data_IF_505556748299
#
_entry.id   IF_505556748299
#
_cell.length_a   1.000
_cell.length_b   1.000
_cell.length_c   1.000
_cell.angle_alpha   90.00
_cell.angle_beta   90.00
_cell.angle_gamma   90.00
#
_symmetry.space_group_name_H-M   'P 1'
#
loop_
_entity.id
_entity.type
_entity.pdbx_description
1 polymer ?
#
# COMPACT_ATOMS: atom_id res chain seq x y z
N UNK A 1 -43.18 9.37 20.09
CA UNK A 1 -41.83 10.20 21.33
C UNK A 1 -40.60 9.41 19.99
N UNK A 2 -40.19 10.36 19.90
CA UNK A 2 -38.70 10.20 18.98
C UNK A 2 -37.60 10.21 19.93
N UNK A 3 -37.50 9.17 19.70
CA UNK A 3 -36.25 8.97 20.76
C UNK A 3 -35.32 9.47 19.59
N UNK A 4 -34.24 10.68 19.25
CA UNK A 4 -33.45 11.03 18.80
C UNK A 4 -31.96 10.07 19.67
N UNK A 5 -31.56 8.90 19.04
CA UNK A 5 -30.42 8.12 19.19
C UNK A 5 -29.06 9.65 18.96
N UNK A 6 -28.61 9.88 19.64
CA UNK A 6 -26.94 10.72 19.72
C UNK A 6 -26.20 9.90 19.50
N UNK A 7 -25.07 9.68 18.27
CA UNK A 7 -24.60 9.21 17.72
C UNK A 7 -23.35 9.91 18.62
N UNK A 8 -22.77 9.00 19.39
CA UNK A 8 -21.59 8.70 20.38
C UNK A 8 -20.24 9.54 19.19
N UNK A 9 -19.39 10.52 18.91
CA UNK A 9 -18.46 10.70 18.13
C UNK A 9 -17.71 10.39 19.22
N UNK A 10 -16.62 9.09 18.60
CA UNK A 10 -15.63 8.27 19.14
C UNK A 10 -14.78 9.45 19.78
N UNK A 11 -13.97 9.10 21.00
CA UNK A 11 -12.56 10.13 21.32
C UNK A 11 -11.59 10.25 20.12
N UNK A 12 -11.29 11.21 19.72
CA UNK A 12 -10.23 11.57 18.78
C UNK A 12 -9.13 11.18 19.22
N UNK A 13 -8.05 9.87 17.98
CA UNK A 13 -7.33 9.08 17.65
C UNK A 13 -6.13 10.05 17.70
N UNK A 14 -4.61 9.75 18.00
CA UNK A 14 -3.67 10.17 17.04
C UNK A 14 -3.31 9.18 16.18
N UNK A 15 -3.21 10.00 14.67
CA UNK A 15 -2.81 9.38 13.58
C UNK A 15 -1.06 10.66 13.13
N UNK A 16 -0.65 9.57 12.12
CA UNK A 16 0.03 10.18 11.85
C UNK A 16 -0.84 10.09 9.96
N UNK A 17 -0.52 11.12 9.13
CA UNK A 17 -1.12 11.84 7.86
C UNK A 17 0.04 11.84 6.52
N UNK A 18 -0.34 11.55 6.02
CA UNK A 18 1.16 11.38 4.61
C UNK A 18 0.10 12.02 3.70
N UNK A 19 0.73 12.23 2.80
CA UNK A 19 0.17 12.73 1.37
C UNK A 19 1.33 12.63 0.71
N UNK A 20 0.70 11.88 -0.60
CA UNK A 20 1.43 11.30 -1.75
C UNK A 20 1.19 11.98 -3.24
N UNK A 21 1.92 12.29 -3.97
CA UNK A 21 1.70 12.61 -5.19
C UNK A 21 1.94 11.08 -6.13
N UNK A 22 0.95 10.41 -6.90
CA UNK A 22 0.90 9.03 -7.53
C UNK A 22 0.37 9.50 -8.61
N UNK A 23 0.94 8.73 -9.59
CA UNK A 23 1.26 8.88 -11.23
C UNK A 23 1.38 7.49 -11.42
N UNK A 24 0.26 6.96 -12.65
CA UNK A 24 0.16 6.08 -13.58
C UNK A 24 0.08 6.17 -14.66
N UNK A 25 0.36 5.51 -15.63
CA UNK A 25 0.01 5.23 -16.80
C UNK A 25 -1.22 5.70 -17.44
N UNK A 26 -0.72 6.76 -18.61
CA UNK A 26 -2.16 7.50 -18.87
C UNK A 26 -2.99 8.22 -17.79
N UNK A 27 -2.60 8.44 -16.85
CA UNK A 27 -3.68 8.97 -15.62
C UNK A 27 -2.32 10.78 -15.18
N UNK A 28 -3.11 11.29 -15.04
CA UNK A 28 -2.74 12.68 -14.90
C UNK A 28 -2.06 12.79 -13.03
N UNK A 29 -0.84 13.51 -12.63
CA UNK A 29 -0.52 13.07 -11.13
C UNK A 29 -1.85 13.55 -10.09
N UNK A 30 -1.95 12.55 -9.17
CA UNK A 30 -3.26 12.52 -8.55
C UNK A 30 -2.46 12.61 -6.99
N UNK A 31 -3.58 13.27 -6.01
CA UNK A 31 -2.87 13.51 -4.58
C UNK A 31 -3.84 11.89 -3.72
N UNK A 32 -3.24 11.32 -3.16
CA UNK A 32 -3.38 10.76 -2.19
C UNK A 32 -3.17 10.17 -0.78
N UNK A 33 -4.15 10.35 -0.21
CA UNK A 33 -3.76 10.53 1.11
C UNK A 33 -3.50 9.09 2.14
N UNK A 34 -2.94 9.20 2.64
CA UNK A 34 -3.12 7.86 3.82
C UNK A 34 -2.85 8.80 5.63
N UNK A 35 -4.10 7.95 6.08
CA UNK A 35 -3.83 8.29 7.62
C UNK A 35 -3.71 7.04 8.40
N UNK A 36 -2.83 6.94 8.81
CA UNK A 36 -2.29 5.96 9.47
C UNK A 36 -2.14 5.77 11.79
N UNK A 37 -3.11 5.26 11.91
CA UNK A 37 -2.75 5.25 13.63
C UNK A 37 -2.44 3.53 14.05
N UNK A 38 -2.19 3.43 15.19
CA UNK A 38 -1.58 1.48 15.53
C UNK A 38 -2.72 0.66 15.49
N UNK A 39 -3.42 1.08 15.18
CA UNK A 39 -4.95 -0.35 14.83
C UNK A 39 -5.41 -0.48 13.24
N UNK A 40 -4.97 0.86 12.61
CA UNK A 40 -5.84 1.10 11.39
C UNK A 40 -4.79 2.28 9.99
N UNK A 41 -5.17 1.50 8.80
CA UNK A 41 -4.75 2.63 7.99
C UNK A 41 -6.23 2.95 6.71
N UNK A 42 -6.51 4.22 6.74
CA UNK A 42 -7.16 4.68 5.53
C UNK A 42 -6.67 5.43 4.75
N UNK A 43 -6.72 5.02 3.10
CA UNK A 43 -6.04 5.48 1.80
C UNK A 43 -7.34 5.86 1.21
N UNK A 44 -7.29 7.62 0.98
CA UNK A 44 -8.13 8.07 0.01
C UNK A 44 -7.30 8.64 -1.41
N UNK A 45 -8.21 8.75 -2.42
CA UNK A 45 -7.44 8.61 -3.87
C UNK A 45 -8.66 10.18 -3.64
N UNK A 46 -8.60 10.88 -4.87
CA UNK A 46 -9.49 12.24 -5.25
C UNK A 46 -10.28 12.99 -4.39
N UNK A 47 -11.22 12.21 -3.97
CA UNK A 47 -11.98 12.88 -2.96
C UNK A 47 -12.60 12.02 -2.27
N UNK A 48 -13.43 12.11 -0.77
CA UNK A 48 -14.42 11.08 0.10
C UNK A 48 -15.42 10.76 -0.91
N UNK A 49 -15.54 10.78 -2.42
CA UNK A 49 -17.03 10.90 -2.61
C UNK A 49 -16.82 9.58 -3.70
N UNK A 50 -15.60 8.93 -4.05
CA UNK A 50 -14.90 8.00 -4.81
C UNK A 50 -15.41 6.35 -3.92
N UNK A 51 -14.67 6.24 -2.76
CA UNK A 51 -14.85 5.81 -1.77
C UNK A 51 -13.16 5.82 -1.32
N UNK A 52 -13.27 4.65 -0.22
CA UNK A 52 -11.47 4.61 0.63
C UNK A 52 -11.09 3.08 0.68
N UNK A 53 -9.97 3.27 0.98
CA UNK A 53 -9.30 1.75 0.98
C UNK A 53 -8.98 1.73 3.06
N UNK A 54 -9.77 0.71 4.01
CA UNK A 54 -9.65 0.54 5.21
C UNK A 54 -8.95 -0.88 5.74
N UNK A 55 -7.69 -0.64 5.76
CA UNK A 55 -6.87 -1.82 6.35
C UNK A 55 -7.20 -1.69 8.08
N UNK A 56 -7.92 -2.64 8.55
CA UNK A 56 -7.86 -2.96 9.55
C UNK A 56 -6.45 -4.36 10.28
N UNK A 57 -5.81 -3.75 10.91
CA UNK A 57 -4.50 -4.27 11.48
C UNK A 57 -4.85 -5.73 12.22
N UNK A 58 -6.03 -5.45 13.36
CA UNK A 58 -6.00 -6.09 14.42
C UNK A 58 -6.62 -7.34 14.09
N UNK A 59 -7.74 -7.21 12.85
CA UNK A 59 -8.37 -8.27 11.99
C UNK A 59 -7.38 -8.64 10.81
N UNK A 60 -6.50 -8.47 10.17
CA UNK A 60 -5.69 -8.33 9.49
C UNK A 60 -6.44 -8.30 7.77
N UNK A 61 -7.46 -7.87 7.53
CA UNK A 61 -8.39 -7.35 6.75
C UNK A 61 -8.23 -5.97 6.02
N UNK A 62 -8.16 -6.25 4.71
CA UNK A 62 -8.27 -4.32 3.52
C UNK A 62 -9.60 -4.85 3.43
N UNK A 63 -10.34 -3.74 3.53
CA UNK A 63 -11.68 -2.87 2.64
C UNK A 63 -11.35 -2.08 1.70
N UNK A 64 -11.74 -2.80 0.45
CA UNK A 64 -12.03 -1.64 -0.51
C UNK A 64 -13.46 -1.12 -0.96
N UNK A 65 -13.93 0.03 -0.52
CA UNK A 65 -15.35 0.83 -0.02
C UNK A 65 -15.66 1.42 -1.49
N UNK A 66 -16.19 1.25 -2.33
CA UNK A 66 -16.58 2.25 -3.47
C UNK A 66 -17.81 2.63 -3.18
N UNK A 67 -18.26 4.06 -2.98
CA UNK A 67 -19.67 4.23 -2.91
C UNK A 67 -20.38 4.78 -4.03
N UNK A 68 -19.93 4.52 -5.47
CA UNK A 68 -20.47 4.46 -6.84
C UNK A 68 -21.48 3.20 -6.81
N UNK A 69 -21.16 1.83 -6.70
CA UNK A 69 -22.08 0.95 -6.60
C UNK A 69 -22.44 0.07 -4.75
N UNK A 70 -22.21 1.33 -4.29
CA UNK A 70 -22.23 0.61 -2.42
C UNK A 70 -21.81 -1.14 -2.24
N UNK A 71 -20.47 -0.93 -2.66
CA UNK A 71 -19.79 -2.16 -2.55
C UNK A 71 -18.74 -2.34 -1.43
N UNK A 72 -18.31 -3.19 -0.89
CA UNK A 72 -16.93 -3.52 -0.20
C UNK A 72 -16.40 -4.92 -0.58
N UNK A 73 -15.25 -4.53 -1.29
CA UNK A 73 -14.61 -5.97 -1.20
C UNK A 73 -13.39 -6.17 -0.40
N UNK A 74 -13.72 -7.24 0.42
CA UNK A 74 -13.26 -7.61 1.58
C UNK A 74 -11.77 -8.51 0.94
N UNK A 75 -10.85 -8.37 1.59
CA UNK A 75 -9.36 -8.73 1.22
C UNK A 75 -8.75 -9.12 2.83
N UNK A 76 -8.60 -10.72 3.17
CA UNK A 76 -8.19 -11.06 4.02
C UNK A 76 -6.95 -11.56 3.98
N UNK A 77 -5.90 -11.75 5.26
CA UNK A 77 -5.19 -11.94 4.72
C UNK A 77 -5.11 -13.53 4.22
N UNK A 78 -4.22 -13.89 3.42
CA UNK A 78 -3.79 -15.40 2.90
C UNK A 78 -2.84 -15.93 3.02
N UNK A 79 -2.31 -17.18 3.56
CA UNK A 79 -1.07 -17.36 3.39
C UNK A 79 -0.15 -17.75 2.54
N UNK A 80 1.02 -17.28 2.02
CA UNK A 80 1.66 -17.23 0.40
C UNK A 80 2.78 -18.16 0.79
N UNK A 81 3.22 -18.89 -0.18
CA UNK A 81 4.52 -19.47 -0.69
C UNK A 81 5.50 -18.29 -0.43
N UNK A 82 6.87 -19.34 -0.51
CA UNK A 82 8.05 -18.25 -1.03
C UNK A 82 7.87 -17.91 -2.12
N UNK A 83 8.76 -16.82 -2.22
CA UNK A 83 8.68 -16.84 -3.41
C UNK A 83 10.34 -17.37 -4.46
N UNK A 84 9.89 -17.71 -5.44
CA UNK A 84 11.06 -19.27 -5.63
C UNK A 84 11.36 -18.78 -7.12
N UNK A 85 11.93 -17.54 -7.61
CA UNK A 85 12.05 -17.27 -9.16
C UNK A 85 12.79 -18.00 -9.90
N UNK A 86 12.70 -18.01 -11.41
CA UNK A 86 13.52 -18.87 -11.95
C UNK A 86 14.40 -18.05 -12.59
N UNK A 87 14.69 -16.56 -12.37
CA UNK A 87 16.03 -15.89 -12.32
C UNK A 87 16.54 -15.18 -11.42
N UNK A 88 17.73 -14.78 -10.88
CA UNK A 88 18.11 -14.18 -10.01
C UNK A 88 17.56 -12.41 -9.47
N UNK A 89 17.71 -12.41 -8.31
CA UNK A 89 17.08 -10.86 -7.82
C UNK A 89 18.54 -10.82 -7.34
N UNK A 90 18.65 -9.34 -7.79
CA UNK A 90 19.24 -8.18 -7.46
C UNK A 90 19.15 -7.34 -6.59
N UNK A 91 19.31 -6.96 -5.24
CA UNK A 91 18.99 -5.89 -4.64
C UNK A 91 19.62 -5.22 -4.04
N UNK A 92 20.10 -3.96 -4.12
CA UNK A 92 21.11 -2.98 -4.05
C UNK A 92 20.29 -1.99 -2.96
N UNK A 93 20.98 -1.76 -1.71
CA UNK A 93 21.24 -0.51 -0.93
C UNK A 93 21.73 -0.15 -0.33
N UNK A 94 22.04 1.65 -0.72
CA UNK A 94 23.37 2.42 -0.54
C UNK A 94 22.35 3.67 -0.06
N UNK A 95 23.29 4.55 0.42
CA UNK A 95 23.01 5.88 1.01
C UNK A 95 23.25 7.21 -0.96
N UNK A 96 22.23 7.91 -0.67
CA UNK A 96 22.28 8.67 -1.39
C UNK A 96 23.10 9.95 -0.89
N UNK A 97 24.27 9.80 -2.11
CA UNK A 97 25.29 11.27 -1.59
C UNK A 97 24.99 12.34 -2.16
N UNK A 98 24.65 13.27 -1.45
CA UNK A 98 24.33 14.66 -1.48
C UNK A 98 22.74 14.86 -1.79
N UNK A 99 22.26 14.07 -1.49
CA UNK A 99 20.40 13.79 -1.01
C UNK A 99 20.01 15.00 -0.26
N UNK A 100 19.08 15.60 0.02
CA UNK A 100 18.56 16.51 1.26
C UNK A 100 18.53 15.48 2.41
N UNK A 101 18.76 15.16 3.34
CA UNK A 101 18.22 14.84 4.96
C UNK A 101 16.53 15.43 5.03
N UNK A 102 15.98 14.30 5.14
CA UNK A 102 14.64 14.47 5.53
C UNK A 102 14.49 14.19 7.22
N UNK A 103 13.83 14.82 7.76
CA UNK A 103 13.79 14.99 9.80
C UNK A 103 15.38 14.97 9.93
N UNK A 104 16.23 15.64 9.09
CA UNK A 104 17.25 14.97 9.87
C UNK A 104 18.37 13.63 10.03
N UNK A 105 17.51 12.97 8.73
CA UNK A 105 18.14 11.69 8.35
C UNK A 105 18.24 11.08 6.84
N UNK A 106 19.48 10.66 6.67
CA UNK A 106 20.02 10.35 5.43
C UNK A 106 18.89 9.66 4.74
N UNK A 107 18.95 9.79 3.50
CA UNK A 107 18.70 8.80 2.47
C UNK A 107 19.03 7.79 1.60
N UNK A 108 18.18 7.02 1.68
CA UNK A 108 18.81 5.68 0.83
C UNK A 108 18.08 5.06 -0.17
N UNK A 109 18.75 4.83 -1.57
CA UNK A 109 17.99 4.33 -2.41
C UNK A 109 18.25 2.72 -2.40
N UNK A 110 16.48 1.96 -2.37
CA UNK A 110 16.54 0.53 -2.35
C UNK A 110 16.38 -0.14 -4.11
N UNK A 111 17.00 -0.67 -4.84
CA UNK A 111 16.93 -0.70 -6.02
C UNK A 111 16.71 -2.54 -5.97
N UNK A 112 15.31 -2.94 -7.10
CA UNK A 112 15.44 -4.57 -7.28
C UNK A 112 15.64 -4.59 -8.65
N UNK A 113 16.35 -5.06 -9.10
CA UNK A 113 16.36 -5.90 -10.28
C UNK A 113 16.15 -7.48 -10.34
N UNK A 114 15.73 -7.48 -11.51
CA UNK A 114 15.74 -9.15 -12.07
C UNK A 114 16.57 -9.19 -12.88
N UNK A 115 17.40 -10.92 -12.78
CA UNK A 115 18.44 -10.73 -13.63
C UNK A 115 18.18 -11.93 -14.54
N UNK A 116 17.96 -12.12 -15.87
CA UNK A 116 17.78 -13.29 -16.95
C UNK A 116 19.64 -13.82 -17.33
N UNK A 117 19.35 -14.88 -17.87
CA UNK A 117 20.29 -14.66 -19.28
C UNK A 117 20.69 -13.86 -20.59
N UNK A 118 19.22 -13.18 -21.00
CA UNK A 118 19.17 -12.45 -21.82
C UNK A 118 19.31 -10.42 -21.16
N UNK A 119 18.74 -10.32 -19.90
CA UNK A 119 18.38 -9.41 -19.69
C UNK A 119 18.63 -8.73 -18.45
N UNK A 120 19.27 -7.52 -17.81
CA UNK A 120 18.91 -6.81 -16.75
C UNK A 120 18.09 -5.75 -16.64
N UNK A 121 17.10 -6.06 -15.87
CA UNK A 121 15.90 -4.96 -16.09
C UNK A 121 15.35 -4.80 -14.53
N UNK A 122 15.55 -3.33 -14.20
CA UNK A 122 14.77 -2.77 -12.99
C UNK A 122 13.48 -2.54 -12.49
N UNK A 123 13.04 -3.49 -11.36
CA UNK A 123 11.78 -3.74 -11.51
C UNK A 123 11.00 -2.89 -10.39
N UNK A 124 11.86 -2.01 -9.17
CA UNK A 124 11.53 -1.10 -8.48
C UNK A 124 12.91 -0.41 -8.19
N UNK A 125 12.85 0.58 -8.43
CA UNK A 125 13.83 1.73 -7.66
C UNK A 125 12.73 3.15 -6.26
N UNK A 126 13.42 2.49 -4.98
CA UNK A 126 13.03 3.49 -3.77
C UNK A 126 13.80 4.18 -3.17
N UNK A 127 13.50 5.69 -3.19
CA UNK A 127 14.51 5.78 -2.20
C UNK A 127 13.30 5.80 -0.66
N UNK A 128 14.10 5.45 0.74
CA UNK A 128 13.73 5.88 1.58
C UNK A 128 14.64 6.03 2.74
N UNK A 129 14.12 6.55 3.77
CA UNK A 129 14.73 6.97 5.00
C UNK A 129 14.34 6.24 6.27
N UNK A 130 15.81 5.64 6.73
CA UNK A 130 15.79 4.82 7.75
C UNK A 130 15.21 5.18 9.27
N UNK A 131 14.07 4.86 10.06
CA UNK A 131 14.01 5.42 11.26
C UNK A 131 13.09 6.59 11.11
N UNK A 132 12.65 7.35 9.84
CA UNK A 132 11.25 8.00 9.42
C UNK A 132 10.22 7.26 9.64
N UNK A 133 9.30 7.70 10.79
CA UNK A 133 8.19 6.98 10.81
C UNK A 133 8.06 5.23 11.59
N UNK A 134 8.80 5.20 12.00
CA UNK A 134 9.13 3.12 11.69
C UNK A 134 7.58 2.62 12.23
N UNK A 135 6.86 3.14 12.84
CA UNK A 135 5.60 2.57 13.02
C UNK A 135 4.47 2.47 11.90
N UNK A 136 4.72 3.43 11.15
CA UNK A 136 4.41 3.67 10.02
C UNK A 136 4.32 2.69 8.73
N UNK A 137 5.86 2.68 8.65
CA UNK A 137 6.62 1.99 7.56
C UNK A 137 6.37 0.16 7.99
N UNK A 138 5.87 -0.05 9.50
CA UNK A 138 5.32 -1.37 9.93
C UNK A 138 3.74 -1.94 9.36
N UNK A 139 3.40 -0.55 9.60
CA UNK A 139 1.92 -0.99 9.36
C UNK A 139 1.61 -1.20 7.43
N UNK A 140 2.46 -0.07 6.70
CA UNK A 140 2.72 -0.13 5.28
C UNK A 140 3.09 -1.53 4.62
N UNK A 141 3.82 -2.24 5.65
CA UNK A 141 4.55 -3.46 5.05
C UNK A 141 3.54 -4.24 5.29
N UNK A 142 2.84 -4.50 6.86
CA UNK A 142 1.57 -4.91 7.20
C UNK A 142 0.68 -5.56 6.18
N UNK A 143 0.46 -4.02 5.81
CA UNK A 143 -0.86 -3.98 4.51
C UNK A 143 -0.29 -4.57 3.10
N UNK A 144 0.83 -3.97 2.68
CA UNK A 144 1.47 -4.44 1.73
C UNK A 144 1.59 -6.11 1.05
N UNK A 145 1.79 -6.68 2.23
CA UNK A 145 2.10 -8.02 2.13
C UNK A 145 0.02 -8.71 1.97
N UNK A 146 -0.69 -8.39 2.50
CA UNK A 146 -2.19 -8.77 2.24
C UNK A 146 -2.78 -8.45 0.65
N UNK A 147 -1.80 -6.99 -0.01
CA UNK A 147 -2.37 -6.74 -1.21
C UNK A 147 -1.50 -8.06 -1.77
N UNK A 148 0.12 -8.25 -1.87
CA UNK A 148 0.58 -9.64 -2.51
C UNK A 148 0.21 -10.68 -2.23
N UNK A 149 -0.76 -11.08 -1.01
CA UNK A 149 -0.75 -12.44 -0.81
C UNK A 149 -2.25 -12.90 -2.18
N UNK A 150 -2.88 -11.52 -1.99
CA UNK A 150 -4.00 -11.20 -2.75
C UNK A 150 -3.72 -11.39 -4.32
N UNK A 151 -2.54 -11.00 -4.77
CA UNK A 151 -1.99 -10.84 -6.21
C UNK A 151 -1.62 -12.35 -6.43
N UNK A 152 -0.86 -12.68 -5.46
CA UNK A 152 0.04 -14.33 -5.74
C UNK A 152 -0.99 -15.79 -5.96
N UNK A 153 -2.49 -15.11 -5.68
CA UNK A 153 -3.72 -15.98 -5.77
C UNK A 153 -4.36 -15.84 -6.90
N UNK A 154 -4.43 -14.24 -7.59
CA UNK A 154 -5.25 -14.57 -8.85
C UNK A 154 -3.84 -14.65 -9.63
N UNK A 155 -2.61 -15.04 -9.69
CA UNK A 155 -1.68 -14.98 -10.66
C UNK A 155 -1.75 -15.74 -11.78
N UNK A 156 -2.68 -17.03 -11.47
CA UNK A 156 -3.70 -17.68 -12.26
C UNK A 156 -4.26 -17.51 -13.50
N UNK A 157 -4.85 -16.09 -12.99
CA UNK A 157 -5.59 -15.18 -14.00
C UNK A 157 -5.34 -14.90 -14.57
N UNK A 158 -3.96 -14.17 -14.11
CA UNK A 158 -2.92 -13.07 -15.62
C UNK A 158 -2.51 -14.21 -16.58
N UNK A 159 -2.79 -14.10 -17.94
CA UNK A 159 -2.52 -14.17 -18.90
C UNK A 159 -0.15 -14.54 -18.86
N UNK A 160 -0.14 -15.94 -19.27
CA UNK A 160 1.26 -15.88 -19.26
C UNK A 160 2.49 -14.91 -19.77
N UNK A 161 2.10 -14.36 -20.58
CA UNK A 161 2.93 -13.27 -21.95
C UNK A 161 2.96 -11.88 -20.45
N UNK A 162 1.96 -11.69 -19.62
CA UNK A 162 2.03 -10.67 -19.12
C UNK A 162 3.18 -10.80 -17.69
N UNK A 163 3.08 -12.24 -17.55
CA UNK A 163 3.72 -12.93 -15.90
C UNK A 163 5.45 -12.25 -16.17
N UNK A 164 6.07 -11.21 -16.55
CA UNK A 164 7.15 -10.78 -16.77
C UNK A 164 8.01 -10.84 -15.59
N UNK A 165 9.13 -11.20 -15.58
CA UNK A 165 10.07 -10.70 -14.13
C UNK A 165 9.90 -10.15 -13.49
N UNK A 166 9.81 -8.59 -13.98
CA UNK A 166 9.71 -7.56 -13.39
C UNK A 166 8.25 -7.39 -12.76
N UNK A 167 6.97 -8.14 -13.66
CA UNK A 167 5.73 -8.16 -13.02
C UNK A 167 5.34 -8.92 -11.45
N UNK A 168 6.25 -10.22 -12.06
CA UNK A 168 6.28 -11.02 -10.76
C UNK A 168 7.13 -10.26 -9.60
N UNK A 169 7.94 -9.80 -9.56
CA UNK A 169 8.55 -9.08 -8.00
C UNK A 169 8.16 -7.74 -7.63
N UNK A 170 7.17 -6.93 -8.84
CA UNK A 170 7.22 -5.55 -8.04
C UNK A 170 5.28 -5.92 -7.95
N UNK A 171 4.62 -6.34 -8.58
CA UNK A 171 3.37 -6.49 -8.58
C UNK A 171 2.57 -7.90 -8.00
N UNK A 172 3.24 -8.81 -8.07
CA UNK A 172 2.42 -10.29 -7.52
C UNK A 172 3.42 -10.38 -6.40
N UNK A 173 4.78 -10.88 -6.35
CA UNK A 173 5.17 -10.72 -4.89
C UNK A 173 6.06 -9.85 -3.95
N UNK A 174 5.26 -8.84 -4.67
CA UNK A 174 6.45 -7.47 -3.73
C UNK A 174 5.37 -7.36 -2.44
N UNK A 175 6.46 -8.02 -1.39
CA UNK A 175 6.16 -7.77 0.46
C UNK A 175 6.59 -7.06 0.70
N UNK A 176 6.74 -5.63 0.31
CA UNK A 176 7.59 -4.31 0.73
C UNK A 176 8.77 -4.71 1.83
N UNK A 177 9.29 -5.66 1.72
CA UNK A 177 10.50 -6.13 1.91
C UNK A 177 11.82 -4.17 2.38
N UNK A 178 11.40 -3.55 1.59
CA UNK A 178 11.60 -2.11 1.88
C UNK A 178 11.47 -1.09 2.75
N UNK A 179 10.54 -1.88 3.66
CA UNK A 179 10.27 -0.86 4.18
C UNK A 179 10.59 -1.49 5.76
N UNK A 180 11.12 -2.45 5.46
CA UNK A 180 12.11 -2.97 7.31
C UNK A 180 13.74 -2.63 6.95
N UNK A 181 13.36 -1.58 5.63
CA UNK A 181 15.05 -0.50 5.96
C UNK A 181 14.47 1.10 5.86
N UNK A 182 13.18 1.72 6.10
CA UNK A 182 12.98 2.71 5.59
C UNK A 182 11.50 3.20 5.47
N UNK A 183 11.31 4.40 5.49
CA UNK A 183 9.91 4.66 5.27
C UNK A 183 9.82 5.46 3.64
N UNK A 184 9.38 4.83 2.36
CA UNK A 184 9.42 5.15 1.09
C UNK A 184 9.19 6.30 1.15
N UNK A 185 9.85 7.21 0.57
CA UNK A 185 9.43 8.76 0.06
C UNK A 185 9.41 9.11 -1.34
N UNK A 186 9.89 8.65 -2.16
CA UNK A 186 9.70 7.74 -3.90
C UNK A 186 9.92 6.67 -3.98
N UNK A 187 9.11 6.60 -5.29
CA UNK A 187 9.08 4.99 -5.40
C UNK A 187 8.90 4.99 -7.57
N UNK A 188 9.25 3.92 -7.91
CA UNK A 188 8.99 3.98 -8.93
C UNK A 188 9.18 2.48 -9.24
N UNK A 189 7.84 2.22 -10.25
CA UNK A 189 7.55 0.61 -9.95
C UNK A 189 7.50 0.49 -11.73
N UNK A 190 7.78 -0.97 -12.01
CA UNK A 190 8.03 -1.55 -13.46
C UNK A 190 6.46 -1.25 -14.51
N UNK A 191 5.45 -0.84 -13.70
CA UNK A 191 4.21 -0.72 -14.66
C UNK A 191 4.17 1.14 -14.80
N UNK A 192 5.14 1.78 -15.01
CA UNK A 192 5.10 3.03 -14.69
C UNK A 192 4.44 4.06 -13.48
N UNK A 193 4.28 3.30 -12.39
CA UNK A 193 3.51 3.66 -11.13
C UNK A 193 4.87 4.73 -10.53
N UNK A 194 4.16 5.67 -10.11
CA UNK A 194 5.65 6.25 -9.10
C UNK A 194 4.87 7.22 -8.41
N UNK A 195 5.27 7.26 -7.10
CA UNK A 195 4.57 7.57 -5.73
C UNK A 195 5.50 8.41 -5.13
N UNK A 196 5.13 9.58 -4.53
CA UNK A 196 6.09 10.42 -4.23
C UNK A 196 5.62 10.88 -2.64
N UNK A 197 6.21 11.31 -1.77
CA UNK A 197 5.22 11.60 -0.44
C UNK A 197 5.88 13.00 -0.06
N UNK A 198 5.03 13.63 -0.36
CA UNK A 198 4.59 15.16 -0.72
C UNK A 198 4.72 16.14 0.88
N UNK A 199 4.13 15.23 2.19
CA UNK A 199 4.00 15.78 3.32
C UNK A 199 3.57 14.93 4.15
N UNK A 200 3.86 15.03 5.28
CA UNK A 200 3.22 13.82 6.66
C UNK A 200 2.98 14.92 7.83
N UNK A 201 3.01 14.62 8.68
CA UNK A 201 1.50 15.18 9.81
C UNK A 201 1.31 14.70 10.64
N UNK A 202 1.42 14.85 12.11
CA UNK A 202 0.35 14.71 13.20
C UNK A 202 -0.66 15.16 13.45
N UNK A 203 -1.96 14.28 13.30
CA UNK A 203 -3.19 14.64 13.66
C UNK A 203 -3.91 14.02 14.62
N UNK A 204 -5.66 14.60 14.82
CA UNK A 204 -5.99 14.46 15.76
C UNK A 204 -7.22 13.92 14.55
N UNK A 205 -7.78 12.69 14.82
CA UNK A 205 -8.89 12.06 13.76
C UNK A 205 -10.07 11.76 14.38
N UNK A 206 -11.30 11.78 14.17
CA UNK A 206 -12.41 10.78 14.92
C UNK A 206 -12.15 9.57 14.61
N UNK A 207 -12.29 8.30 15.36
CA UNK A 207 -12.44 6.55 15.33
C UNK A 207 -13.36 6.46 14.53
N UNK A 208 -14.82 7.17 13.88
CA UNK A 208 -15.58 7.05 13.09
C UNK A 208 -14.81 7.07 11.39
N UNK A 209 -13.95 7.71 11.33
CA UNK A 209 -13.00 7.95 10.31
C UNK A 209 -12.76 6.02 9.48
N UNK A 210 -12.11 5.46 10.38
CA UNK A 210 -12.43 4.24 10.22
C UNK A 210 -13.30 3.05 9.94
N UNK A 211 -14.87 3.66 10.03
CA UNK A 211 -15.98 2.59 9.90
C UNK A 211 -16.16 2.68 8.48
N UNK A 212 -16.93 0.70 8.66
CA UNK A 212 -16.95 0.47 7.28
C UNK A 212 -18.63 0.54 7.30
N UNK A 213 -19.63 1.00 6.33
CA UNK A 213 -20.57 0.99 5.74
C UNK A 213 -21.30 0.12 6.14
N UNK A 214 -21.99 -0.20 6.91
CA UNK A 214 -22.97 -1.60 7.45
C UNK A 214 -24.14 -1.95 6.43
N UNK A 215 -24.72 -0.67 5.37
CA UNK A 215 -25.50 -0.95 4.44
C UNK A 215 -24.99 -1.25 3.13
N UNK A 216 -23.72 -1.83 2.55
CA UNK A 216 -23.01 -1.71 1.31
C UNK A 216 -22.64 -3.14 1.50
N UNK A 217 -22.93 -3.91 0.69
CA UNK A 217 -22.96 -5.36 0.09
C UNK A 217 -21.42 -5.92 -0.36
N UNK A 218 -21.57 -6.61 0.79
CA UNK A 218 -19.89 -6.89 1.08
C UNK A 218 -19.54 -8.09 0.21
N UNK A 219 -18.64 -8.21 -0.58
CA UNK A 219 -18.11 -9.57 -1.50
C UNK A 219 -16.74 -9.84 -0.78
N UNK A 220 -16.16 -10.98 -1.00
CA UNK A 220 -14.78 -11.58 -1.17
C UNK A 220 -14.42 -12.42 -2.63
N UNK A 221 -13.39 -12.75 -3.13
CA UNK A 221 -12.30 -13.19 -4.15
C UNK A 221 -12.72 -14.40 -3.78
N UNK A 222 -12.87 -14.76 -2.37
CA UNK A 222 -12.96 -16.17 -2.05
C UNK A 222 -13.95 -16.63 -2.80
N UNK A 223 -15.07 -16.20 -2.83
CA UNK A 223 -16.29 -16.46 -3.11
C UNK A 223 -16.57 -16.90 -4.38
N UNK A 224 -15.71 -16.72 -5.27
CA UNK A 224 -16.23 -16.72 -6.66
C UNK A 224 -15.37 -18.24 -7.47
N UNK A 225 -14.21 -18.85 -6.42
CA UNK A 225 -13.85 -19.72 -7.27
C UNK A 225 -14.41 -21.07 -7.02
N UNK A 226 -15.10 -21.45 -6.72
CA UNK A 226 -16.52 -22.62 -6.83
C UNK A 226 -17.32 -22.58 -7.75
#
# INVERSE_FOLDING_TARGET
MILSSSLHAGEPVDAKKLTYMEQEQGIDPYRVTYTVTGKFIRINDHSDDSGYIVYDRKNNKVYSISHFDKSILVIPKYPVKAFDPPFKLEIEYKAMEGAPEISGKKVYNYRVKSVTSLTSETCMDIQLVPGLMPEVAESLQAFQKIVSAQHVRNLDSTPEEFRTPCYLVDQVHNRGDYYSKGLPIQEWHSNEKQRQLTNFEDVKVDVSLFDIPADYRQYSLSDSLE
#
